data_IF_285815393886
#
_entry.id   IF_285815393886
#
_cell.length_a   1.000
_cell.length_b   1.000
_cell.length_c   1.000
_cell.angle_alpha   90.00
_cell.angle_beta   90.00
_cell.angle_gamma   90.00
#
_symmetry.space_group_name_H-M   'P 1'
#
loop_
_entity.id
_entity.type
_entity.pdbx_description
1 polymer ?
#
# COMPACT_ATOMS: atom_id res chain seq x y z
N UNK A 1 -38.82 18.61 24.09
CA UNK A 1 -38.49 17.33 23.48
C UNK A 1 -37.30 17.57 22.77
N UNK A 2 -36.01 17.33 23.02
CA UNK A 2 -34.78 17.37 22.56
C UNK A 2 -34.70 16.33 21.53
N UNK A 3 -34.29 17.25 20.06
CA UNK A 3 -34.03 16.31 18.88
C UNK A 3 -32.53 15.62 19.06
N UNK A 4 -32.08 14.41 19.01
CA UNK A 4 -31.05 13.96 19.16
C UNK A 4 -30.52 13.97 17.40
N UNK A 5 -29.93 14.56 17.75
CA UNK A 5 -28.55 14.87 16.70
C UNK A 5 -28.26 13.59 15.81
N UNK A 6 -27.89 12.92 15.31
CA UNK A 6 -27.60 11.67 15.07
C UNK A 6 -26.01 11.75 15.12
N UNK A 7 -25.39 10.62 16.05
CA UNK A 7 -24.07 10.34 15.89
C UNK A 7 -23.27 10.34 14.43
N UNK A 8 -23.69 10.34 13.49
CA UNK A 8 -23.43 9.98 11.95
C UNK A 8 -22.91 11.37 11.52
N UNK A 9 -22.61 12.29 11.93
CA UNK A 9 -21.93 13.70 11.57
C UNK A 9 -20.57 13.71 11.75
N UNK A 10 -19.73 12.76 12.06
CA UNK A 10 -18.18 12.50 12.26
C UNK A 10 -17.90 11.35 12.55
N UNK A 11 -18.57 10.19 11.50
CA UNK A 11 -18.43 9.17 10.88
C UNK A 11 -17.04 8.99 10.42
N UNK A 12 -15.71 8.76 10.56
CA UNK A 12 -14.74 8.98 9.49
C UNK A 12 -14.98 8.11 8.46
N UNK A 13 -15.59 7.01 8.32
CA UNK A 13 -16.28 6.37 7.44
C UNK A 13 -16.70 6.84 5.92
N UNK A 14 -18.05 7.98 6.46
CA UNK A 14 -18.05 8.21 5.92
C UNK A 14 -17.58 9.70 5.03
N UNK A 15 -16.81 10.41 5.46
CA UNK A 15 -15.59 11.46 5.30
C UNK A 15 -14.68 10.89 4.28
N UNK A 16 -14.36 9.41 4.29
CA UNK A 16 -13.46 8.92 3.11
C UNK A 16 -14.58 8.92 2.10
N UNK A 17 -15.51 7.98 2.02
CA UNK A 17 -16.65 8.11 0.76
C UNK A 17 -16.63 9.37 0.54
N UNK A 18 -17.00 10.78 0.99
CA UNK A 18 -17.07 11.45 0.19
C UNK A 18 -15.97 12.18 -0.57
N UNK A 19 -14.84 12.36 0.12
CA UNK A 19 -13.55 12.27 -0.51
C UNK A 19 -13.25 11.48 -1.74
N UNK A 20 -13.53 10.15 -1.66
CA UNK A 20 -13.19 9.20 -2.65
C UNK A 20 -14.45 7.90 -2.92
N UNK A 21 -15.32 8.42 -3.79
CA UNK A 21 -16.29 7.08 -3.32
C UNK A 21 -16.07 5.92 -4.01
N UNK A 22 -16.54 4.87 -3.12
CA UNK A 22 -16.29 3.64 -3.24
C UNK A 22 -17.11 2.72 -4.57
N UNK A 23 -16.38 3.03 -5.64
CA UNK A 23 -16.84 2.47 -7.20
C UNK A 23 -15.82 1.45 -7.94
N UNK A 24 -16.47 1.06 -9.23
CA UNK A 24 -15.27 0.87 -9.87
C UNK A 24 -14.80 1.47 -10.58
N UNK A 25 -12.94 1.26 -10.47
CA UNK A 25 -12.35 1.81 -11.20
C UNK A 25 -12.04 1.99 -12.67
N UNK A 26 -12.35 2.83 -13.43
CA UNK A 26 -11.94 2.44 -14.76
C UNK A 26 -11.02 2.97 -15.77
N UNK A 27 -9.89 3.91 -14.86
CA UNK A 27 -8.79 4.54 -15.76
C UNK A 27 -7.71 4.40 -14.47
N UNK A 28 -6.30 4.77 -15.01
CA UNK A 28 -5.23 4.65 -14.74
C UNK A 28 -5.28 6.19 -13.29
N UNK A 29 -6.28 7.06 -14.13
CA UNK A 29 -6.33 8.52 -13.07
C UNK A 29 -7.26 7.74 -11.38
N UNK A 30 -7.93 6.95 -11.86
CA UNK A 30 -8.64 6.70 -10.76
C UNK A 30 -8.11 5.83 -10.25
N UNK A 31 -7.08 4.83 -10.55
CA UNK A 31 -6.12 4.16 -9.93
C UNK A 31 -5.13 5.41 -8.99
N UNK A 32 -4.76 5.93 -9.82
CA UNK A 32 -3.61 6.75 -8.88
C UNK A 32 -4.27 7.59 -7.80
N UNK A 33 -5.26 7.59 -7.68
CA UNK A 33 -6.10 8.03 -6.64
C UNK A 33 -6.48 7.76 -5.87
N UNK A 34 -6.53 6.11 -6.13
CA UNK A 34 -7.29 5.00 -5.30
C UNK A 34 -5.88 4.38 -4.50
N UNK A 35 -4.83 4.61 -4.98
CA UNK A 35 -3.48 4.15 -4.44
C UNK A 35 -2.76 5.34 -3.12
N UNK A 36 -2.85 6.33 -3.73
CA UNK A 36 -2.77 7.80 -2.83
C UNK A 36 -3.54 7.45 -1.62
N UNK A 37 -4.97 7.46 -1.73
CA UNK A 37 -5.82 7.14 -0.32
C UNK A 37 -5.46 5.64 0.14
N UNK A 38 -4.95 4.77 -0.55
CA UNK A 38 -4.43 3.68 0.23
C UNK A 38 -3.13 4.05 1.36
N UNK A 39 -2.11 4.95 0.50
CA UNK A 39 -0.93 4.72 1.00
C UNK A 39 -1.60 5.97 2.26
N UNK A 40 -2.18 7.02 2.44
CA UNK A 40 -2.33 8.05 2.97
C UNK A 40 -3.17 7.13 4.61
N UNK A 41 -4.27 5.66 4.32
CA UNK A 41 -4.79 5.09 5.31
C UNK A 41 -3.20 4.23 5.80
N UNK A 42 -2.50 3.44 5.40
CA UNK A 42 -2.05 2.02 5.64
C UNK A 42 -1.01 2.78 6.65
N UNK A 43 -0.23 4.28 6.78
CA UNK A 43 0.42 4.67 7.88
C UNK A 43 0.29 5.34 8.98
N UNK A 44 -1.22 5.31 9.17
CA UNK A 44 -2.25 5.88 10.03
C UNK A 44 -1.92 4.69 11.50
N UNK A 45 -1.49 5.43 12.59
CA UNK A 45 -1.49 4.99 14.13
C UNK A 45 -3.25 4.97 14.78
N UNK A 46 -4.02 3.82 15.25
CA UNK A 46 -5.34 3.78 15.71
C UNK A 46 -6.43 3.82 15.07
N UNK A 47 -6.49 3.28 14.03
CA UNK A 47 -7.51 3.62 12.47
C UNK A 47 -8.83 3.01 13.17
N UNK A 48 -9.86 3.75 12.72
CA UNK A 48 -11.10 2.82 13.67
C UNK A 48 -11.70 2.23 12.45
N UNK A 49 -12.60 1.32 13.23
CA UNK A 49 -12.69 0.26 12.49
C UNK A 49 -13.41 0.39 11.00
N UNK A 50 -14.59 1.36 11.18
CA UNK A 50 -15.42 1.84 9.91
C UNK A 50 -14.15 2.41 8.80
N UNK A 51 -13.07 2.88 9.01
CA UNK A 51 -11.71 2.96 8.55
C UNK A 51 -11.25 1.72 7.45
N UNK A 52 -11.16 1.07 8.42
CA UNK A 52 -10.32 -0.08 8.01
C UNK A 52 -11.57 -1.03 6.90
N UNK A 53 -12.92 -0.87 7.33
CA UNK A 53 -14.04 -1.78 6.44
C UNK A 53 -13.59 -0.79 5.03
N UNK A 54 -13.31 0.28 4.88
CA UNK A 54 -13.31 1.39 4.10
C UNK A 54 -12.24 0.80 3.11
N UNK A 55 -10.81 0.76 4.08
CA UNK A 55 -10.07 0.45 3.39
C UNK A 55 -9.51 -1.21 2.56
N UNK A 56 -10.14 -2.05 3.14
CA UNK A 56 -10.39 -3.37 2.68
C UNK A 56 -11.35 -2.96 1.24
N UNK A 57 -12.47 -2.85 1.43
CA UNK A 57 -13.10 -2.81 0.14
C UNK A 57 -12.28 -1.58 -1.05
N UNK A 58 -12.00 -0.61 -0.83
CA UNK A 58 -10.65 0.06 -1.08
C UNK A 58 -9.37 -0.65 -2.25
N UNK A 59 -8.86 -1.74 -1.51
CA UNK A 59 -7.96 -2.61 -2.02
C UNK A 59 -8.18 -3.78 -2.57
N UNK A 60 -9.60 -3.91 -2.81
CA UNK A 60 -10.10 -4.93 -3.25
C UNK A 60 -10.33 -4.71 -4.60
N UNK A 61 -10.70 -2.95 -5.37
CA UNK A 61 -11.18 -2.35 -5.88
C UNK A 61 -10.09 -2.13 -7.21
N UNK A 62 -8.75 -1.82 -6.14
CA UNK A 62 -7.49 -1.67 -6.80
C UNK A 62 -7.02 -2.60 -7.10
N UNK A 63 -6.84 -3.83 -6.87
CA UNK A 63 -6.60 -5.02 -6.89
C UNK A 63 -7.43 -6.07 -8.54
N UNK A 64 -8.63 -5.67 -8.14
CA UNK A 64 -9.65 -5.67 -9.21
C UNK A 64 -8.95 -5.53 -10.81
N UNK A 65 -9.04 -3.85 -10.68
CA UNK A 65 -8.18 -3.17 -11.56
C UNK A 65 -6.91 -3.17 -12.54
N UNK A 66 -6.37 -3.55 -11.16
CA UNK A 66 -4.68 -4.16 -12.19
C UNK A 66 -4.30 -5.78 -11.94
N UNK A 67 -5.40 -6.13 -11.67
CA UNK A 67 -5.54 -7.57 -12.17
C UNK A 67 -6.14 -7.73 -13.66
N UNK A 68 -7.10 -6.79 -14.08
CA UNK A 68 -7.24 -6.78 -15.35
C UNK A 68 -6.36 -5.80 -16.32
N UNK A 69 -5.54 -4.56 -16.09
CA UNK A 69 -5.30 -3.93 -16.73
C UNK A 69 -3.48 -4.04 -16.83
N UNK A 70 -3.39 -4.40 -15.46
CA UNK A 70 -1.64 -4.40 -15.50
C UNK A 70 -1.38 -5.88 -15.10
N UNK A 71 -1.55 -6.97 -15.71
CA UNK A 71 -1.81 -8.39 -14.89
C UNK A 71 0.53 -8.84 -15.04
N UNK A 72 0.38 -9.06 -13.94
CA UNK A 72 1.91 -10.00 -13.36
C UNK A 72 2.04 -11.05 -14.20
N UNK A 73 3.38 -11.16 -15.45
CA UNK A 73 3.15 -12.37 -16.14
C UNK A 73 4.48 -12.98 -14.88
N UNK A 74 3.99 -14.22 -15.67
CA UNK A 74 4.79 -16.06 -14.54
C UNK A 74 5.97 -15.10 -14.63
N UNK A 75 6.96 -14.94 -13.84
CA UNK A 75 8.31 -15.20 -13.30
C UNK A 75 8.77 -16.81 -13.82
N UNK A 76 9.69 -17.19 -14.65
CA UNK A 76 10.31 -18.33 -14.41
C UNK A 76 11.37 -18.94 -13.32
N UNK A 77 11.25 -20.26 -13.30
CA UNK A 77 11.97 -21.01 -12.18
C UNK A 77 13.65 -19.81 -12.51
N UNK A 78 14.04 -20.01 -13.44
CA UNK A 78 15.64 -19.19 -13.76
C UNK A 78 15.22 -17.68 -13.11
N UNK A 79 14.16 -17.05 -13.76
CA UNK A 79 14.23 -15.66 -13.25
C UNK A 79 14.45 -15.49 -11.49
N UNK A 80 13.23 -16.48 -11.08
CA UNK A 80 13.00 -16.18 -9.44
C UNK A 80 14.62 -16.56 -8.98
N UNK A 81 14.85 -17.62 -9.75
CA UNK A 81 16.67 -18.46 -8.79
C UNK A 81 17.46 -16.98 -9.21
N UNK A 82 17.47 -16.04 -10.40
CA UNK A 82 18.29 -15.07 -10.62
C UNK A 82 18.61 -14.18 -9.56
N UNK A 83 17.11 -13.73 -9.67
CA UNK A 83 16.26 -12.77 -8.87
C UNK A 83 16.87 -12.86 -7.44
N UNK A 84 16.65 -13.66 -6.92
CA UNK A 84 17.06 -14.51 -5.05
C UNK A 84 19.21 -14.62 -5.16
N UNK A 85 19.66 -14.81 -6.38
CA UNK A 85 20.91 -14.84 -6.58
C UNK A 85 21.28 -12.95 -6.50
N UNK A 86 20.61 -12.50 -7.01
CA UNK A 86 21.11 -11.21 -7.16
C UNK A 86 21.27 -10.22 -5.65
N UNK A 87 19.44 -10.56 -5.74
CA UNK A 87 19.18 -9.96 -4.02
C UNK A 87 19.93 -10.33 -2.92
N UNK A 88 20.57 -11.89 -2.57
CA UNK A 88 21.58 -11.97 -1.96
C UNK A 88 23.35 -11.88 -2.43
N UNK A 89 23.19 -11.51 -3.50
CA UNK A 89 24.47 -11.03 -4.12
C UNK A 89 25.09 -8.87 -3.21
N UNK A 90 24.03 -8.45 -3.08
CA UNK A 90 24.11 -7.07 -3.05
C UNK A 90 24.16 -6.37 -0.92
N UNK A 91 23.94 -8.14 -0.37
CA UNK A 91 24.23 -8.04 1.14
C UNK A 91 25.08 -8.60 1.70
N UNK A 92 26.09 -9.65 1.32
CA UNK A 92 27.15 -10.29 1.48
C UNK A 92 28.27 -9.42 1.57
N UNK A 93 28.36 -8.64 0.54
CA UNK A 93 29.21 -7.94 -0.45
C UNK A 93 29.23 -6.79 0.27
N UNK A 94 28.19 -5.99 -0.33
CA UNK A 94 28.14 -4.73 0.32
C UNK A 94 28.62 -4.37 1.96
N UNK A 95 27.42 -5.59 2.71
CA UNK A 95 28.00 -5.38 4.12
C UNK A 95 29.48 -5.86 4.51
N UNK A 96 30.28 -6.36 3.49
CA UNK A 96 31.24 -6.75 4.28
C UNK A 96 32.33 -5.65 3.74
N UNK A 97 31.85 -4.58 2.73
CA UNK A 97 32.85 -3.24 2.18
C UNK A 97 32.20 -2.24 3.18
N UNK A 98 30.74 -2.11 3.58
CA UNK A 98 30.70 -1.19 4.75
C UNK A 98 31.35 -0.99 6.08
N UNK A 99 31.24 -2.69 6.63
CA UNK A 99 32.12 -3.00 7.60
C UNK A 99 33.61 -2.75 7.55
N UNK A 100 34.15 -2.99 6.92
CA UNK A 100 35.49 -2.59 6.10
C UNK A 100 35.77 -1.29 6.25
N UNK A 101 35.10 -0.51 5.79
CA UNK A 101 34.67 0.86 5.74
C UNK A 101 34.99 1.29 7.47
N UNK A 102 33.55 1.36 7.91
CA UNK A 102 33.79 1.43 9.60
C UNK A 102 34.26 1.05 10.62
N UNK A 103 35.15 -0.38 10.35
CA UNK A 103 36.49 -0.41 10.47
C UNK A 103 37.83 0.68 10.88
N UNK A 104 38.18 1.20 9.25
CA UNK A 104 38.87 1.80 8.76
C UNK A 104 38.83 3.60 9.47
N UNK A 105 37.42 3.82 10.45
CA UNK A 105 37.69 4.86 10.61
C UNK A 105 37.90 5.04 12.67
N UNK A 106 37.54 3.69 12.85
CA UNK A 106 38.16 3.42 14.12
C UNK A 106 39.41 3.04 14.90
N UNK A 107 40.43 3.14 13.80
CA UNK A 107 41.78 3.46 14.15
C UNK A 107 42.46 5.26 13.98
#
# INVERSE_FOLDING_TARGET
MATAATSHDRDPYFELVRRLPLRPIRSDDELDRAIAMVDELVIREDIAPGVLDYLDVLSDLVHKYEAAEHPIPPATDAEVHRFLMDSRGLNQSQLAAEVEDLISYLE
#
